data_IF_921595984799
#
_entry.id   IF_921595984799
#
_cell.length_a   1.000
_cell.length_b   1.000
_cell.length_c   1.000
_cell.angle_alpha   90.00
_cell.angle_beta   90.00
_cell.angle_gamma   90.00
#
_symmetry.space_group_name_H-M   'P 1'
#
loop_
_entity.id
_entity.type
_entity.pdbx_description
1 polymer ?
#
# COMPACT_ATOMS: atom_id res chain seq x y z
N UNK A 1 -11.32 4.44 -5.27
CA UNK A 1 -11.33 4.23 -3.70
C UNK A 1 -12.19 5.14 -2.93
N UNK A 2 -12.91 4.63 -1.96
CA UNK A 2 -13.63 5.68 -1.32
C UNK A 2 -13.49 6.65 -0.43
N UNK A 3 -12.84 7.37 -0.42
CA UNK A 3 -12.19 8.31 1.16
C UNK A 3 -12.94 8.30 2.11
N UNK A 4 -14.02 9.25 1.44
CA UNK A 4 -14.70 9.75 2.66
C UNK A 4 -15.22 8.49 3.49
N UNK A 5 -15.97 7.03 3.21
CA UNK A 5 -16.22 6.38 4.10
C UNK A 5 -15.08 5.53 4.46
N UNK A 6 -13.33 5.77 4.21
CA UNK A 6 -12.17 5.74 4.84
C UNK A 6 -12.31 6.60 6.30
N UNK A 7 -12.39 7.77 5.89
CA UNK A 7 -12.45 8.90 7.29
C UNK A 7 -13.36 8.56 7.93
N UNK A 8 -14.86 8.16 7.94
CA UNK A 8 -15.38 7.47 8.61
C UNK A 8 -15.21 6.52 9.66
N UNK A 9 -14.74 5.33 8.42
CA UNK A 9 -14.45 4.35 9.69
C UNK A 9 -13.36 4.30 10.37
N UNK A 10 -12.13 5.42 10.12
CA UNK A 10 -10.88 5.22 11.26
C UNK A 10 -11.29 6.42 12.31
N UNK A 11 -12.70 6.99 12.54
CA UNK A 11 -13.14 7.94 13.14
C UNK A 11 -13.16 7.26 14.41
N UNK A 12 -14.71 6.20 13.45
CA UNK A 12 -15.14 5.13 14.66
C UNK A 12 -13.57 4.74 15.17
N UNK A 13 -13.07 3.89 14.71
CA UNK A 13 -12.13 2.89 14.83
C UNK A 13 -11.60 3.53 16.66
N UNK A 14 -10.96 5.02 16.14
CA UNK A 14 -10.12 5.82 17.18
C UNK A 14 -11.15 6.05 18.50
N UNK A 15 -12.56 6.42 17.80
CA UNK A 15 -13.47 6.65 19.11
C UNK A 15 -13.72 4.71 20.16
N UNK A 16 -13.64 3.58 19.52
CA UNK A 16 -14.09 2.42 19.46
C UNK A 16 -12.47 1.90 20.87
N UNK A 17 -11.77 2.35 20.36
CA UNK A 17 -10.53 2.10 21.23
C UNK A 17 -10.26 3.07 22.09
N UNK A 18 -11.50 4.27 22.21
CA UNK A 18 -11.22 5.31 23.19
C UNK A 18 -10.38 6.20 23.96
N UNK A 19 -9.73 6.81 22.53
CA UNK A 19 -9.05 8.03 22.51
C UNK A 19 -9.98 8.78 21.46
N UNK A 20 -9.49 10.20 22.47
CA UNK A 20 -9.98 11.35 21.72
C UNK A 20 -9.76 11.71 20.55
N UNK A 21 -10.73 11.80 19.61
CA UNK A 21 -10.56 12.42 18.22
C UNK A 21 -10.46 13.94 17.59
N UNK A 22 -10.91 14.33 18.99
CA UNK A 22 -10.39 16.48 19.19
C UNK A 22 -9.11 16.62 19.40
N UNK A 23 -8.01 15.23 19.75
CA UNK A 23 -6.66 15.47 20.18
C UNK A 23 -6.12 16.22 19.02
N UNK A 24 -4.89 17.02 19.43
CA UNK A 24 -4.38 17.38 18.15
C UNK A 24 -3.91 16.72 17.44
N UNK A 25 -3.00 15.50 17.80
CA UNK A 25 -2.35 14.66 16.88
C UNK A 25 -3.56 13.81 16.22
N UNK A 26 -4.47 13.22 16.73
CA UNK A 26 -5.38 12.46 15.79
C UNK A 26 -6.48 13.36 14.94
N UNK A 27 -7.01 14.48 14.93
CA UNK A 27 -7.55 15.60 14.58
C UNK A 27 -7.86 14.90 12.57
N UNK A 28 -6.47 15.08 12.33
CA UNK A 28 -6.46 14.69 10.80
C UNK A 28 -6.11 13.08 10.87
N UNK A 29 -5.73 11.93 11.56
CA UNK A 29 -5.60 10.80 11.38
C UNK A 29 -6.29 10.43 10.49
N UNK A 30 -7.87 10.38 10.56
CA UNK A 30 -8.69 9.74 9.06
C UNK A 30 -8.34 10.45 8.03
N UNK A 31 -8.18 11.26 7.57
CA UNK A 31 -7.58 11.93 6.50
C UNK A 31 -5.59 11.34 6.07
N UNK A 32 -5.34 11.01 7.21
CA UNK A 32 -3.50 10.88 6.38
C UNK A 32 -4.07 9.08 6.17
N UNK A 33 -4.98 8.49 6.77
CA UNK A 33 -5.23 6.93 6.99
C UNK A 33 -5.72 6.52 5.56
N UNK A 34 -6.78 7.22 4.75
CA UNK A 34 -7.09 7.25 4.05
C UNK A 34 -6.21 8.03 2.49
N UNK A 35 -5.23 8.56 2.94
CA UNK A 35 -4.31 8.84 1.73
C UNK A 35 -3.00 8.03 1.86
N UNK A 36 -3.14 7.83 3.14
CA UNK A 36 -1.98 6.48 3.14
C UNK A 36 -2.56 4.63 2.47
N UNK A 37 -4.12 4.87 2.51
CA UNK A 37 -4.64 3.54 1.65
C UNK A 37 -4.20 3.67 0.58
N UNK A 38 -4.78 4.85 -0.18
CA UNK A 38 -4.56 5.10 -1.75
C UNK A 38 -3.85 4.84 -2.37
N UNK A 39 -2.39 5.09 -1.81
CA UNK A 39 -1.29 4.76 -1.84
C UNK A 39 -0.52 3.56 -1.73
N UNK A 40 -0.64 2.87 -0.80
CA UNK A 40 -0.37 1.00 -0.37
C UNK A 40 -1.27 0.19 -1.29
N UNK A 41 -2.70 0.76 -1.57
CA UNK A 41 -3.54 -0.09 -1.90
C UNK A 41 -3.46 0.35 -3.51
N UNK A 42 -2.82 1.45 -4.70
CA UNK A 42 -2.93 1.57 -5.54
C UNK A 42 -3.21 0.13 -6.24
N UNK A 43 -2.31 -0.42 -6.33
CA UNK A 43 -1.93 -1.98 -7.22
C UNK A 43 -3.14 -2.50 -7.44
N UNK A 44 -4.42 -2.42 -6.60
CA UNK A 44 -5.61 -3.00 -7.06
C UNK A 44 -6.53 -2.24 -7.50
N UNK A 45 -6.16 -1.37 -8.44
CA UNK A 45 -6.63 -0.61 -9.91
C UNK A 45 -5.30 -0.38 -10.95
N UNK A 46 -4.66 -0.98 -11.18
CA UNK A 46 -3.24 -1.06 -12.26
C UNK A 46 -3.39 -2.95 -12.35
N UNK A 47 -3.36 -2.98 -14.11
CA UNK A 47 -2.69 -3.96 -14.37
C UNK A 47 -1.22 -3.77 -14.67
N UNK A 48 -0.50 -4.94 -13.40
CA UNK A 48 0.80 -4.97 -13.82
C UNK A 48 1.30 -5.53 -14.94
N UNK A 49 0.56 -6.38 -15.89
CA UNK A 49 0.86 -6.78 -17.43
C UNK A 49 1.04 -5.25 -18.35
N UNK A 50 0.32 -4.06 -18.12
CA UNK A 50 0.37 -2.78 -18.60
C UNK A 50 1.96 -2.80 -18.20
N UNK A 51 2.55 -2.55 -16.91
CA UNK A 51 3.76 -2.33 -16.56
C UNK A 51 4.88 -2.75 -17.22
N UNK A 52 4.60 -4.02 -17.64
CA UNK A 52 5.79 -5.25 -18.44
C UNK A 52 5.70 -4.53 -19.69
N UNK A 53 5.25 -3.87 -20.50
CA UNK A 53 5.05 -4.01 -21.73
C UNK A 53 6.00 -3.29 -22.41
N UNK A 54 6.86 -2.48 -21.66
CA UNK A 54 8.19 -1.96 -22.18
C UNK A 54 9.45 -3.26 -22.00
N UNK A 55 9.82 -3.64 -22.99
CA UNK A 55 11.41 -4.41 -23.67
C UNK A 55 11.91 -4.47 -24.67
N UNK A 56 13.04 -4.61 -24.75
CA UNK A 56 14.00 -5.15 -26.18
C UNK A 56 14.22 -6.01 -26.05
N UNK A 57 14.69 -6.37 -27.27
CA UNK A 57 15.38 -7.27 -27.87
C UNK A 57 16.79 -7.60 -28.10
N UNK A 58 17.43 -8.88 -27.00
CA UNK A 58 18.56 -8.58 -27.00
C UNK A 58 19.04 -10.33 -27.13
N UNK A 59 19.96 -10.17 -27.94
CA UNK A 59 20.46 -11.28 -28.17
C UNK A 59 21.47 -12.61 -27.26
N UNK A 60 20.63 -12.48 -25.82
CA UNK A 60 21.12 -12.50 -24.42
C UNK A 60 20.75 -13.91 -24.34
N UNK A 61 21.37 -14.91 -23.84
CA UNK A 61 21.13 -16.24 -23.54
C UNK A 61 21.89 -16.63 -22.20
N UNK A 62 21.95 -15.88 -21.59
CA UNK A 62 22.87 -16.51 -20.17
C UNK A 62 21.66 -15.63 -19.36
N UNK A 63 21.95 -16.05 -18.15
CA UNK A 63 20.72 -15.90 -16.77
C UNK A 63 21.38 -14.71 -16.40
N UNK A 64 19.83 -13.62 -16.19
CA UNK A 64 19.85 -12.25 -15.70
C UNK A 64 18.64 -12.85 -14.18
N UNK A 65 19.67 -12.11 -13.12
CA UNK A 65 18.94 -12.05 -11.94
C UNK A 65 19.00 -10.68 -11.10
N UNK A 66 18.09 -10.27 -10.81
CA UNK A 66 18.04 -9.22 -10.31
C UNK A 66 17.77 -9.22 -8.49
N UNK A 67 18.61 -9.33 -7.83
CA UNK A 67 18.28 -9.33 -6.30
C UNK A 67 18.09 -7.88 -5.14
N UNK A 68 17.70 -8.63 -4.30
CA UNK A 68 17.25 -7.65 -3.40
C UNK A 68 17.10 -6.30 -3.79
N UNK A 69 15.62 -6.28 -4.33
CA UNK A 69 14.80 -5.74 -4.58
C UNK A 69 14.09 -5.20 -3.32
N UNK A 70 14.21 -4.03 -2.68
CA UNK A 70 12.82 -4.00 -1.39
C UNK A 70 11.48 -3.75 -1.98
N UNK A 71 10.61 -4.76 -0.63
CA UNK A 71 9.52 -5.00 -1.11
C UNK A 71 8.58 -4.62 0.06
N UNK A 72 7.43 -3.67 -0.20
CA UNK A 72 6.84 -3.41 1.20
C UNK A 72 5.18 -4.05 0.64
N UNK A 73 4.24 -4.57 1.89
CA UNK A 73 2.69 -4.87 1.09
C UNK A 73 2.04 -4.93 2.27
N UNK A 74 1.12 -5.23 2.54
CA UNK A 74 0.05 -5.01 3.61
C UNK A 74 -0.79 -6.38 3.52
N UNK A 75 -0.55 -7.45 4.80
CA UNK A 75 -1.21 -8.44 4.88
C UNK A 75 -2.99 -8.40 4.99
N UNK A 76 -3.52 -8.86 3.97
CA UNK A 76 -5.36 -8.96 3.92
C UNK A 76 -5.82 -9.70 5.18
N UNK A 77 -5.25 -9.75 5.71
CA UNK A 77 -6.03 -10.87 7.29
C UNK A 77 -6.17 -10.00 8.35
N UNK A 78 -4.93 -8.83 8.16
CA UNK A 78 -4.87 -7.98 9.42
C UNK A 78 -4.38 -6.65 9.20
N UNK A 79 -4.37 -6.33 7.54
CA UNK A 79 -4.15 -5.00 7.34
C UNK A 79 -2.84 -4.77 7.83
N UNK A 80 -1.97 -5.23 8.18
CA UNK A 80 -0.74 -4.68 9.01
C UNK A 80 0.46 -4.99 7.62
N UNK A 81 1.30 -4.43 7.88
CA UNK A 81 3.08 -3.98 6.66
C UNK A 81 3.56 -5.40 6.75
N UNK A 82 4.17 -6.39 5.60
CA UNK A 82 4.85 -6.99 5.96
C UNK A 82 5.78 -6.35 4.63
N UNK A 83 7.19 -6.46 4.73
CA UNK A 83 8.40 -6.04 3.99
C UNK A 83 9.09 -7.03 3.60
N UNK A 84 9.93 -7.20 2.63
CA UNK A 84 11.22 -8.09 2.56
C UNK A 84 11.77 -7.44 1.31
N UNK A 85 12.60 -8.66 0.63
CA UNK A 85 13.47 -8.57 -0.22
C UNK A 85 12.63 -9.84 -1.17
N UNK A 86 12.48 -9.52 -2.82
CA UNK A 86 12.54 -10.14 -3.60
C UNK A 86 14.05 -10.57 -4.77
N UNK A 87 13.66 -11.41 -5.02
CA UNK A 87 14.63 -11.96 -6.81
C UNK A 87 14.13 -12.19 -7.45
N UNK A 88 14.32 -12.27 -8.64
CA UNK A 88 14.11 -12.66 -10.22
C UNK A 88 14.83 -12.65 -10.51
#
# INVERSE_FOLDING_TARGET
MDKERIKAAVLEIIKAIGEDPEREGLRDTPRRIADMYTEIFSGLYQDPVELLQTGFEESHREMVVLKDIPFYSTCEHHFLPFHGRVHV
#
